data_IF_457614274695
#
_entry.id   IF_457614274695
#
_cell.length_a   1.000
_cell.length_b   1.000
_cell.length_c   1.000
_cell.angle_alpha   90.00
_cell.angle_beta   90.00
_cell.angle_gamma   90.00
#
_symmetry.space_group_name_H-M   'P 1'
#
loop_
_entity.id
_entity.type
_entity.pdbx_description
1 polymer ?
#
# COMPACT_ATOMS: atom_id res chain seq x y z
N UNK A 1 2.95 10.69 17.13
CA UNK A 1 2.23 10.17 17.31
C UNK A 1 2.65 8.49 17.50
N UNK A 2 1.59 8.36 18.82
CA UNK A 2 1.91 7.00 19.80
C UNK A 2 1.62 6.12 19.35
N UNK A 3 2.56 5.30 18.89
CA UNK A 3 2.86 3.69 18.95
C UNK A 3 1.31 3.01 19.77
N UNK A 4 0.56 2.51 19.02
CA UNK A 4 -0.20 2.15 20.43
C UNK A 4 0.04 0.08 20.56
N UNK A 5 0.52 -0.08 21.52
CA UNK A 5 0.68 -1.46 21.48
C UNK A 5 -0.81 -1.95 21.46
N UNK A 6 -1.20 -2.85 20.78
CA UNK A 6 -2.59 -3.71 20.64
C UNK A 6 -2.24 -4.81 21.42
N UNK A 7 -2.35 -4.59 22.84
CA UNK A 7 -2.70 -5.94 23.61
C UNK A 7 -3.91 -6.92 23.20
N UNK A 8 -3.85 -7.90 23.61
CA UNK A 8 -5.15 -8.94 23.19
C UNK A 8 -6.51 -8.30 22.98
N UNK A 9 -6.54 -7.31 24.23
CA UNK A 9 -7.96 -6.46 23.72
C UNK A 9 -8.26 -5.76 22.86
N UNK A 10 -7.05 -5.40 22.49
CA UNK A 10 -6.90 -4.03 21.50
C UNK A 10 -7.12 -4.60 19.66
N UNK A 11 -6.22 -5.54 19.91
CA UNK A 11 -6.72 -6.84 18.49
C UNK A 11 -7.97 -7.30 18.59
N UNK A 12 -8.73 -7.56 19.40
CA UNK A 12 -9.90 -8.29 18.88
C UNK A 12 -10.67 -6.73 18.85
N UNK A 13 -10.10 -5.89 19.66
CA UNK A 13 -11.03 -4.69 18.81
C UNK A 13 -10.85 -4.12 17.59
N UNK A 14 -9.49 -4.63 17.11
CA UNK A 14 -9.22 -3.90 15.44
C UNK A 14 -9.86 -4.90 14.84
N UNK A 15 -10.08 -6.55 15.21
CA UNK A 15 -10.85 -7.10 14.27
C UNK A 15 -11.72 -7.03 13.69
N UNK A 16 -12.62 -6.60 15.00
CA UNK A 16 -14.43 -6.16 15.03
C UNK A 16 -14.79 -5.18 14.42
N UNK A 17 -13.68 -3.89 14.42
CA UNK A 17 -13.66 -3.23 13.48
C UNK A 17 -13.39 -3.37 12.38
N UNK A 18 -12.53 -3.63 11.48
CA UNK A 18 -12.01 -4.35 10.18
C UNK A 18 -13.39 -5.27 9.66
N UNK A 19 -13.98 -5.72 10.46
CA UNK A 19 -15.28 -6.92 10.13
C UNK A 19 -16.05 -6.13 9.59
N UNK A 20 -16.56 -5.02 10.29
CA UNK A 20 -17.96 -4.03 10.44
C UNK A 20 -17.48 -2.97 9.28
N UNK A 21 -15.95 -3.01 8.64
CA UNK A 21 -15.82 -1.61 7.98
C UNK A 21 -15.87 -2.89 6.10
N UNK A 22 -15.36 -4.37 6.32
CA UNK A 22 -15.74 -5.06 5.13
C UNK A 22 -17.16 -5.44 5.00
N UNK A 23 -18.20 -5.18 5.76
CA UNK A 23 -19.19 -5.33 5.72
C UNK A 23 -20.20 -4.02 5.07
N UNK A 24 -19.62 -3.20 5.56
CA UNK A 24 -20.21 -1.81 5.02
C UNK A 24 -19.80 -1.22 4.02
N UNK A 25 -18.26 -1.96 3.52
CA UNK A 25 -17.56 -1.14 2.18
C UNK A 25 -18.58 -1.97 0.87
N UNK A 26 -18.82 -0.49 -0.62
CA UNK A 26 -18.88 -1.13 -1.34
C UNK A 26 -17.58 -2.00 -2.10
N UNK A 27 -17.77 -2.81 -3.20
CA UNK A 27 -16.60 -3.56 -4.29
C UNK A 27 -16.22 -1.74 -4.97
N UNK A 28 -14.48 -2.42 -4.27
CA UNK A 28 -13.26 -1.19 -4.92
C UNK A 28 -13.56 -0.02 -4.26
N UNK A 29 -14.61 0.43 -3.15
CA UNK A 29 -14.73 1.27 -2.02
C UNK A 29 -13.20 1.11 -1.57
N UNK A 30 -12.40 2.86 -1.52
CA UNK A 30 -11.50 3.18 -1.08
C UNK A 30 -11.24 3.74 0.36
N UNK A 31 -10.86 3.40 1.49
CA UNK A 31 -10.53 4.16 2.70
C UNK A 31 -9.66 4.50 3.39
N UNK A 32 -8.70 6.08 2.93
CA UNK A 32 -7.36 6.07 3.61
C UNK A 32 -7.44 5.79 4.73
N UNK A 33 -6.12 5.40 5.05
CA UNK A 33 -5.44 4.99 6.46
C UNK A 33 -4.35 5.78 6.70
N UNK A 34 -3.23 5.63 5.49
CA UNK A 34 -2.42 6.75 5.74
C UNK A 34 -2.02 7.57 4.54
N UNK A 35 -1.14 8.66 5.37
CA UNK A 35 -0.61 9.62 3.53
C UNK A 35 0.59 9.71 4.47
N UNK A 36 2.09 9.86 3.68
CA UNK A 36 3.23 10.25 4.21
C UNK A 36 3.57 10.87 2.77
N UNK A 37 3.63 12.12 3.18
CA UNK A 37 3.96 13.11 2.02
C UNK A 37 2.95 12.70 0.55
N UNK A 38 3.52 12.58 -0.82
CA UNK A 38 2.59 12.19 -1.53
C UNK A 38 2.27 10.15 -1.83
N UNK A 39 3.32 9.70 -0.64
CA UNK A 39 2.57 8.22 -0.80
C UNK A 39 1.27 8.23 -0.08
N UNK A 40 0.40 7.23 -0.46
CA UNK A 40 -1.38 7.09 0.19
C UNK A 40 -1.14 5.69 0.86
N UNK A 41 -1.86 5.11 1.66
CA UNK A 41 -2.12 3.66 1.99
C UNK A 41 -3.70 3.33 1.77
N UNK A 42 -4.32 3.04 1.87
CA UNK A 42 -5.77 2.81 1.63
C UNK A 42 -6.43 1.49 1.73
N UNK A 43 -7.47 1.78 2.59
CA UNK A 43 -7.64 -0.05 2.77
C UNK A 43 -8.96 -0.11 1.33
N UNK A 44 -9.00 -0.90 0.95
CA UNK A 44 -9.83 -1.50 -0.18
C UNK A 44 -10.07 -3.11 -0.42
N UNK A 45 -11.91 -2.76 -0.93
CA UNK A 45 -12.65 -3.94 -0.90
C UNK A 45 -12.65 -4.65 -2.47
N UNK A 46 -12.22 -5.69 -2.30
CA UNK A 46 -11.72 -6.29 -3.65
C UNK A 46 -13.12 -7.16 -3.68
N UNK A 47 -13.73 -7.15 -4.72
CA UNK A 47 -14.90 -7.84 -5.46
C UNK A 47 -14.50 -9.52 -5.20
N UNK A 48 -15.54 -10.79 -5.01
CA UNK A 48 -15.38 -11.65 -5.08
C UNK A 48 -15.17 -12.30 -6.83
N UNK A 49 -14.03 -13.10 -7.29
CA UNK A 49 -13.39 -13.29 -8.49
C UNK A 49 -13.57 -14.97 -8.70
N UNK A 50 -14.79 -15.11 -9.59
CA UNK A 50 -14.85 -16.17 -10.04
C UNK A 50 -14.19 -16.38 -11.14
N UNK A 51 -13.16 -17.49 -11.40
CA UNK A 51 -11.89 -17.91 -12.52
C UNK A 51 -12.73 -19.39 -12.44
N UNK A 52 -12.27 -20.17 -13.90
CA UNK A 52 -12.80 -21.55 -14.44
C UNK A 52 -12.56 -22.29 -13.68
N UNK A 53 -10.82 -21.98 -12.47
CA UNK A 53 -10.64 -23.13 -11.59
C UNK A 53 -10.90 -22.70 -10.16
N UNK A 54 -11.30 -21.86 -10.02
CA UNK A 54 -11.00 -21.27 -8.31
C UNK A 54 -12.14 -19.59 -8.17
N UNK A 55 -12.76 -20.33 -7.03
CA UNK A 55 -13.70 -19.26 -6.75
C UNK A 55 -12.91 -18.29 -5.88
N UNK A 56 -12.38 -17.18 -5.82
CA UNK A 56 -12.10 -15.95 -4.41
C UNK A 56 -12.97 -15.09 -4.21
N UNK A 57 -13.42 -15.49 -2.49
CA UNK A 57 -14.34 -14.27 -1.81
C UNK A 57 -13.52 -12.87 -1.83
N UNK A 58 -14.96 -12.40 -1.79
CA UNK A 58 -14.65 -10.79 -1.20
C UNK A 58 -13.48 -10.64 -0.02
N UNK A 59 -12.62 -9.81 -0.15
CA UNK A 59 -11.61 -9.81 0.87
C UNK A 59 -11.34 -8.03 1.03
N UNK A 60 -10.35 -7.69 1.85
CA UNK A 60 -10.03 -6.37 2.10
C UNK A 60 -8.83 -6.27 1.60
N UNK A 61 -7.83 -5.21 1.33
CA UNK A 61 -6.74 -5.58 0.89
C UNK A 61 -6.09 -3.73 0.90
N UNK A 62 -4.41 -3.56 0.86
CA UNK A 62 -3.79 -2.54 1.14
C UNK A 62 -3.92 -2.07 -0.06
N UNK A 63 -4.16 -0.85 -0.69
CA UNK A 63 -3.73 -0.25 -1.39
C UNK A 63 -2.71 1.05 -1.27
N UNK A 64 -1.83 0.99 -2.24
CA UNK A 64 -0.31 1.60 -2.18
C UNK A 64 -0.19 2.46 -3.33
N UNK A 65 -0.25 3.96 -3.03
CA UNK A 65 0.19 4.58 -4.22
C UNK A 65 0.43 5.86 -4.29
N UNK A 66 0.87 6.32 -5.01
CA UNK A 66 1.38 8.24 -5.15
C UNK A 66 0.17 8.57 -5.42
N UNK A 67 -0.04 10.23 -4.57
CA UNK A 67 -1.45 10.95 -4.71
C UNK A 67 -1.49 11.21 -6.25
N UNK A 68 -0.50 11.75 -7.28
CA UNK A 68 -0.82 11.75 -8.45
C UNK A 68 -1.06 11.20 -9.42
N UNK A 69 -1.15 9.59 -8.48
CA UNK A 69 -0.97 7.90 -9.09
C UNK A 69 -2.07 7.49 -9.12
N UNK A 70 -2.80 7.49 -10.11
CA UNK A 70 -4.21 6.48 -10.17
C UNK A 70 -3.79 4.89 -10.22
N UNK A 71 -2.31 4.52 -11.29
CA UNK A 71 -1.42 3.30 -10.98
C UNK A 71 -1.21 3.09 -9.12
N UNK A 72 -1.36 1.82 -8.89
CA UNK A 72 -0.68 1.49 -7.03
C UNK A 72 -0.76 -0.03 -7.21
N UNK A 73 -0.43 -1.10 -6.12
CA UNK A 73 -0.26 -1.68 -5.44
C UNK A 73 -1.29 -2.35 -4.67
N UNK A 74 -1.83 -3.25 -4.79
CA UNK A 74 -3.02 -3.95 -4.37
C UNK A 74 -2.37 -5.25 -3.40
N UNK A 75 -1.91 -5.07 -1.96
CA UNK A 75 -1.56 -6.08 -0.54
C UNK A 75 -3.03 -7.00 0.17
N UNK A 76 -3.30 -8.03 -0.66
CA UNK A 76 -3.96 -8.31 0.32
C UNK A 76 -3.73 -9.66 1.46
N UNK A 77 -2.37 -9.83 1.67
CA UNK A 77 -1.65 -10.33 2.83
C UNK A 77 -0.48 -10.02 3.29
N UNK A 78 -0.48 -10.46 4.63
CA UNK A 78 0.60 -9.66 5.44
C UNK A 78 1.74 -9.96 5.42
N UNK A 79 2.21 -11.13 4.96
CA UNK A 79 3.50 -11.52 4.63
C UNK A 79 4.08 -11.20 3.38
N UNK A 80 2.76 -10.40 2.38
CA UNK A 80 3.52 -9.89 0.66
C UNK A 80 3.74 -8.38 1.47
N UNK A 81 2.97 -8.01 2.73
CA UNK A 81 3.24 -6.90 3.30
C UNK A 81 4.75 -6.68 3.53
N UNK A 82 5.11 -7.64 4.54
CA UNK A 82 6.43 -7.58 5.07
C UNK A 82 7.27 -7.75 4.27
N UNK A 83 7.63 -8.65 3.24
CA UNK A 83 8.75 -8.76 1.95
C UNK A 83 8.56 -7.88 1.36
N UNK A 84 7.75 -6.80 0.89
CA UNK A 84 8.12 -5.60 -0.04
C UNK A 84 8.49 -4.55 1.43
N UNK A 85 8.31 -4.34 2.28
CA UNK A 85 8.70 -3.57 3.28
C UNK A 85 10.61 -4.14 3.64
N UNK A 86 10.82 -5.55 3.84
CA UNK A 86 12.21 -5.67 4.12
C UNK A 86 12.86 -5.50 2.36
N UNK A 87 12.28 -5.72 1.33
CA UNK A 87 13.03 -5.52 0.14
C UNK A 87 13.01 -4.05 -0.11
N UNK A 88 11.96 -2.69 0.27
CA UNK A 88 12.06 -1.46 -0.04
C UNK A 88 13.25 -1.05 1.15
N UNK A 89 13.53 -1.65 2.29
CA UNK A 89 14.47 -1.19 2.99
C UNK A 89 15.56 -1.71 2.93
N UNK A 90 16.32 -2.61 2.19
CA UNK A 90 17.18 -3.02 1.75
C UNK A 90 18.01 -1.86 1.17
N UNK A 91 19.54 -2.21 1.72
CA UNK A 91 20.38 -0.97 1.26
C UNK A 91 20.44 -1.12 -0.73
N UNK A 92 20.66 -2.10 -1.08
CA UNK A 92 20.55 -2.03 -2.26
C UNK A 92 19.64 -1.25 -3.26
N UNK A 93 18.62 -1.55 -2.92
CA UNK A 93 17.42 -0.87 -3.38
C UNK A 93 17.40 1.11 -3.06
N UNK A 94 17.39 1.15 -1.78
CA UNK A 94 18.12 2.61 -1.56
C UNK A 94 19.36 2.95 -2.49
N UNK A 95 20.51 2.47 -2.72
CA UNK A 95 21.55 2.92 -3.26
C UNK A 95 20.78 2.94 -4.50
N UNK A 96 20.41 2.56 -5.49
CA UNK A 96 20.00 2.33 -6.53
C UNK A 96 18.91 3.58 -6.87
N UNK A 97 17.73 3.63 -6.36
CA UNK A 97 17.11 5.20 -6.14
C UNK A 97 17.87 5.93 -5.89
N UNK A 98 18.72 6.78 -5.08
CA UNK A 98 19.78 7.28 -4.94
C UNK A 98 20.19 7.84 -6.46
N UNK A 99 20.94 6.67 -6.81
CA UNK A 99 21.60 6.86 -8.20
C UNK A 99 20.90 7.29 -9.37
N UNK A 100 19.67 6.60 -9.13
CA UNK A 100 18.76 7.25 -10.25
C UNK A 100 18.18 8.85 -10.05
N UNK A 101 17.97 9.03 -9.17
CA UNK A 101 17.68 10.75 -8.72
C UNK A 101 19.23 11.25 -8.99
N UNK A 102 20.06 11.46 -8.80
CA UNK A 102 21.35 11.59 -9.31
C UNK A 102 21.29 11.95 -10.89
N UNK A 103 21.05 11.41 -11.54
CA UNK A 103 21.12 10.81 -13.12
C UNK A 103 19.96 12.12 -13.69
N UNK A 104 18.53 11.74 -12.92
CA UNK A 104 17.77 12.66 -14.08
C UNK A 104 17.84 13.83 -13.63
N UNK A 105 18.59 14.09 -12.10
CA UNK A 105 18.68 15.55 -11.69
C UNK A 105 19.78 15.67 -13.18
N UNK A 106 21.01 15.21 -13.18
CA UNK A 106 21.90 15.76 -14.40
C UNK A 106 21.51 15.91 -15.61
N UNK A 107 20.53 15.28 -15.89
CA UNK A 107 19.73 15.10 -17.50
C UNK A 107 19.18 16.78 -17.44
N UNK A 108 18.40 16.81 -16.28
CA UNK A 108 17.38 18.11 -16.27
C UNK A 108 18.18 19.52 -16.45
N UNK A 109 19.33 19.32 -15.83
CA UNK A 109 20.12 20.72 -15.84
C UNK A 109 20.92 20.71 -17.50
N UNK A 110 20.65 19.52 -17.98
CA UNK A 110 21.53 19.68 -19.29
C UNK A 110 20.45 20.27 -20.55
N UNK A 111 19.23 19.91 -20.37
CA UNK A 111 18.50 20.55 -21.31
C UNK A 111 18.25 21.77 -21.08
N UNK A 112 18.13 22.20 -19.75
CA UNK A 112 18.01 23.83 -19.81
C UNK A 112 19.39 24.74 -19.65
N UNK A 113 20.13 24.44 -20.56
CA UNK A 113 21.77 24.82 -21.37
C UNK A 113 21.63 25.23 -22.43
N UNK A 114 20.18 24.43 -23.19
CA UNK A 114 20.23 24.66 -24.94
C UNK A 114 19.14 26.15 -24.92
#
# INVERSE_FOLDING_TARGET
MSDVPVGEEGKEALLSKIEEIMESMKEWERKPLVQVGNAIVELVKLPKRESKKRTEPERLALHIRLADSFKGIFIAGYDDLKDIIEALSSKTVLDVAEAIETINRKKRVVEFKL
#
